data_IF_362622962670
#
_entry.id   IF_362622962670
#
_cell.length_a   1.000
_cell.length_b   1.000
_cell.length_c   1.000
_cell.angle_alpha   90.00
_cell.angle_beta   90.00
_cell.angle_gamma   90.00
#
_symmetry.space_group_name_H-M   'P 1'
#
loop_
_entity.id
_entity.type
_entity.pdbx_description
1 polymer ?
#
# COMPACT_ATOMS: atom_id res chain seq x y z
N UNK A 1 -16.65 -1.34 -13.58
CA UNK A 1 -14.78 -0.91 -13.35
C UNK A 1 -15.58 0.41 -13.98
N UNK A 2 -16.40 0.63 -14.97
CA UNK A 2 -16.12 2.22 -15.65
C UNK A 2 -16.91 3.19 -14.52
N UNK A 3 -18.01 2.92 -13.94
CA UNK A 3 -18.16 4.27 -12.80
C UNK A 3 -17.79 4.52 -11.95
N UNK A 4 -16.02 3.91 -11.46
CA UNK A 4 -15.53 4.50 -10.58
C UNK A 4 -14.54 5.45 -11.48
N UNK A 5 -14.09 4.85 -12.23
CA UNK A 5 -13.24 5.82 -13.24
C UNK A 5 -13.85 7.32 -13.54
N UNK A 6 -15.26 7.26 -13.70
CA UNK A 6 -15.92 8.38 -14.25
C UNK A 6 -16.01 9.25 -13.10
N UNK A 7 -15.86 8.36 -11.81
CA UNK A 7 -15.97 9.47 -10.03
C UNK A 7 -14.28 10.08 -10.16
N UNK A 8 -13.21 9.48 -10.34
CA UNK A 8 -12.05 9.78 -10.55
C UNK A 8 -11.59 11.27 -11.21
N UNK A 9 -11.96 11.12 -12.32
CA UNK A 9 -11.86 12.69 -13.08
C UNK A 9 -12.87 13.49 -13.19
N UNK A 10 -14.13 13.39 -12.26
CA UNK A 10 -14.90 14.34 -12.72
C UNK A 10 -14.29 15.07 -11.16
N UNK A 11 -13.90 14.75 -9.84
CA UNK A 11 -13.16 14.49 -8.65
C UNK A 11 -12.14 15.39 -8.69
N UNK A 12 -11.23 15.04 -9.86
CA UNK A 12 -10.11 15.64 -10.35
C UNK A 12 -10.27 16.91 -10.87
N UNK A 13 -11.03 17.13 -12.18
CA UNK A 13 -11.51 18.35 -12.47
C UNK A 13 -11.65 19.40 -11.82
N UNK A 14 -12.49 18.68 -10.58
CA UNK A 14 -13.40 19.77 -9.21
C UNK A 14 -11.90 20.38 -8.55
N UNK A 15 -10.79 19.43 -8.62
CA UNK A 15 -9.89 19.99 -7.39
C UNK A 15 -9.39 21.21 -8.42
N UNK A 16 -9.10 21.11 -10.07
CA UNK A 16 -8.48 22.04 -10.73
C UNK A 16 -9.23 23.36 -10.75
N UNK A 17 -11.10 23.27 -10.90
CA UNK A 17 -11.68 24.51 -11.15
C UNK A 17 -11.55 24.91 -9.62
N UNK A 18 -12.06 24.88 -8.22
CA UNK A 18 -12.33 24.53 -7.00
C UNK A 18 -11.43 23.85 -6.18
N UNK A 19 -10.59 23.99 -5.71
CA UNK A 19 -9.31 23.03 -4.93
C UNK A 19 -10.40 23.31 -3.54
N UNK A 20 -10.82 23.57 -2.93
CA UNK A 20 -12.09 23.61 -1.80
C UNK A 20 -12.70 23.10 -2.05
N UNK A 21 -13.71 22.92 -2.40
CA UNK A 21 -14.94 21.86 -2.85
C UNK A 21 -13.83 20.10 -2.97
N UNK A 22 -13.20 20.66 -3.96
CA UNK A 22 -12.63 19.48 -4.51
C UNK A 22 -11.50 18.35 -3.64
N UNK A 23 -10.86 19.37 -2.74
CA UNK A 23 -9.98 18.74 -1.40
C UNK A 23 -11.08 17.84 -0.46
N UNK A 24 -12.69 18.58 -0.56
CA UNK A 24 -13.83 18.19 0.43
C UNK A 24 -14.20 16.90 0.03
N UNK A 25 -14.38 16.58 -1.16
CA UNK A 25 -14.46 15.58 -2.11
C UNK A 25 -13.45 14.41 -1.78
N UNK A 26 -12.43 14.56 -2.09
CA UNK A 26 -11.30 13.89 -2.09
C UNK A 26 -11.13 13.31 -0.20
N UNK A 27 -11.15 14.34 0.32
CA UNK A 27 -10.87 13.99 1.76
C UNK A 27 -12.26 12.81 1.96
N UNK A 28 -13.54 13.03 1.87
CA UNK A 28 -14.77 12.34 2.43
C UNK A 28 -14.52 11.09 0.86
N UNK A 29 -14.31 10.90 -0.22
CA UNK A 29 -13.68 9.54 -0.88
C UNK A 29 -12.85 8.90 -0.68
N UNK A 30 -11.38 9.45 -0.36
CA UNK A 30 -10.65 9.05 -0.06
C UNK A 30 -9.83 9.31 0.94
N UNK A 31 -10.09 9.91 2.40
CA UNK A 31 -9.54 9.99 3.19
C UNK A 31 -9.69 8.79 4.08
N UNK A 32 -10.59 8.23 4.75
CA UNK A 32 -10.45 7.09 4.78
C UNK A 32 -9.35 5.75 4.72
N UNK A 33 -9.51 5.89 2.73
CA UNK A 33 -8.55 4.58 2.98
C UNK A 33 -6.33 5.61 2.94
N UNK A 34 -6.77 7.01 2.78
CA UNK A 34 -5.14 7.19 3.38
C UNK A 34 -4.85 7.27 4.31
N UNK A 35 -5.89 7.73 5.42
CA UNK A 35 -5.61 7.31 6.96
C UNK A 35 -5.21 6.10 7.35
N UNK A 36 -5.68 4.76 6.85
CA UNK A 36 -5.30 3.51 7.13
C UNK A 36 -4.31 3.31 6.70
N UNK A 37 -3.93 3.73 5.75
CA UNK A 37 -2.51 3.31 5.03
C UNK A 37 -1.13 4.01 5.61
N UNK A 38 -1.83 5.00 6.06
CA UNK A 38 -0.21 6.11 6.66
C UNK A 38 -0.27 5.88 7.95
N UNK A 39 -1.69 5.02 8.65
CA UNK A 39 -1.48 4.75 10.17
C UNK A 39 -0.78 3.14 10.54
N UNK A 40 -1.13 2.26 9.46
CA UNK A 40 -0.40 1.08 8.84
C UNK A 40 1.13 1.18 9.55
N UNK A 41 1.53 2.12 8.52
CA UNK A 41 3.23 2.89 8.57
C UNK A 41 3.68 3.51 10.01
N UNK A 42 2.68 3.84 10.63
CA UNK A 42 2.99 5.12 11.68
C UNK A 42 2.14 4.88 13.00
N UNK A 43 1.74 3.34 13.60
CA UNK A 43 0.67 3.16 14.35
C UNK A 43 1.21 3.75 16.06
N UNK A 44 2.26 4.23 16.20
CA UNK A 44 2.57 4.96 17.08
C UNK A 44 3.18 5.99 17.31
N UNK A 45 3.12 6.59 15.90
CA UNK A 45 2.78 8.56 15.62
C UNK A 45 1.52 9.04 14.98
N UNK A 46 0.24 9.41 16.22
CA UNK A 46 -0.86 9.64 15.26
C UNK A 46 -0.69 10.89 14.80
N UNK A 47 -0.18 11.76 15.19
CA UNK A 47 -0.11 13.35 14.79
C UNK A 47 0.56 13.00 13.32
N UNK A 48 1.74 13.04 13.38
CA UNK A 48 2.44 12.46 12.23
C UNK A 48 1.72 11.45 11.01
N UNK A 49 1.28 10.82 11.18
CA UNK A 49 -0.29 9.94 10.32
C UNK A 49 -1.13 11.02 10.18
N UNK A 50 -1.83 11.91 10.86
CA UNK A 50 -2.45 12.89 10.59
C UNK A 50 -1.78 14.04 9.55
N UNK A 51 -0.82 14.46 10.00
CA UNK A 51 0.27 15.33 8.70
C UNK A 51 0.00 14.79 7.65
N UNK A 52 0.96 13.59 7.80
CA UNK A 52 0.92 12.82 6.56
C UNK A 52 -0.25 12.39 5.30
N UNK A 53 -1.54 12.34 6.07
CA UNK A 53 -2.74 11.97 5.58
C UNK A 53 -3.31 13.41 4.73
N UNK A 54 -3.20 14.48 5.34
CA UNK A 54 -3.21 16.05 5.17
C UNK A 54 -2.71 16.79 3.98
N UNK A 55 -0.85 16.32 4.25
CA UNK A 55 0.01 16.54 2.78
C UNK A 55 -0.28 15.99 1.45
N UNK A 56 -0.45 14.76 1.95
CA UNK A 56 -1.10 13.79 0.53
C UNK A 56 -2.19 14.56 -0.12
N UNK A 57 -2.99 14.83 0.78
CA UNK A 57 -4.36 15.85 0.07
C UNK A 57 -4.27 16.83 -0.90
N UNK A 58 -3.34 17.73 -0.32
CA UNK A 58 -2.45 18.60 -0.81
C UNK A 58 -1.49 18.15 -2.23
N UNK A 59 -0.91 17.24 -1.92
CA UNK A 59 -0.16 16.54 -3.53
C UNK A 59 -1.09 16.07 -4.56
N UNK A 60 -2.33 15.55 -4.00
CA UNK A 60 -3.36 14.99 -5.15
C UNK A 60 -3.95 16.40 -5.91
N UNK A 61 -4.22 17.76 -5.28
CA UNK A 61 -4.23 18.89 -5.67
C UNK A 61 -3.61 19.14 -6.35
N UNK A 62 -2.24 19.61 -6.34
CA UNK A 62 -0.64 19.94 -6.62
C UNK A 62 -0.55 19.15 -8.37
N UNK A 63 -0.60 17.83 -8.19
CA UNK A 63 -0.83 16.66 -9.43
C UNK A 63 -2.63 16.23 -10.43
N UNK A 64 -3.09 17.62 -9.47
CA UNK A 64 -4.30 16.80 -10.53
C UNK A 64 -4.84 16.53 -11.63
N UNK A 65 -3.69 18.36 -12.41
CA UNK A 65 -4.26 18.12 -14.04
C UNK A 65 -2.93 16.69 -14.44
N UNK A 66 -2.22 16.51 -14.50
CA UNK A 66 -1.11 15.29 -15.00
C UNK A 66 -1.58 14.15 -14.13
N UNK A 67 -2.79 13.69 -13.29
CA UNK A 67 -2.89 12.38 -12.88
C UNK A 67 -4.79 12.28 -13.98
N UNK A 68 -5.47 13.56 -14.19
CA UNK A 68 -6.24 13.38 -15.10
C UNK A 68 -5.75 12.78 -16.77
N UNK A 69 -4.99 13.95 -16.84
CA UNK A 69 -3.99 13.23 -18.32
C UNK A 69 -3.50 12.20 -18.18
N UNK A 70 -3.21 10.93 -16.85
CA UNK A 70 -2.45 9.94 -16.96
C UNK A 70 -4.06 8.88 -17.08
N UNK A 71 -5.50 9.51 -17.04
CA UNK A 71 -6.83 8.64 -17.02
C UNK A 71 -6.83 6.92 -16.70
N UNK A 72 -5.84 7.29 -15.31
CA UNK A 72 -5.53 5.56 -14.43
C UNK A 72 -6.41 5.79 -13.01
N UNK A 73 -6.79 4.45 -12.67
CA UNK A 73 -7.43 4.87 -11.45
C UNK A 73 -6.72 6.03 -10.19
N UNK A 74 -7.40 6.58 -9.67
CA UNK A 74 -6.69 7.34 -8.17
C UNK A 74 -6.30 6.88 -7.41
N UNK A 75 -7.05 5.65 -6.98
CA UNK A 75 -6.58 4.54 -5.89
C UNK A 75 -5.15 4.08 -5.81
N UNK A 76 -4.91 3.40 -7.08
CA UNK A 76 -3.40 2.50 -6.93
C UNK A 76 -2.43 3.90 -6.63
N UNK A 77 -2.13 4.98 -6.97
CA UNK A 77 -1.72 6.02 -7.19
C UNK A 77 -1.79 6.17 -5.90
N UNK A 78 -2.71 6.61 -5.15
CA UNK A 78 -2.81 7.21 -3.34
C UNK A 78 -2.14 5.60 -2.42
N UNK A 79 -2.62 4.59 -2.82
CA UNK A 79 -2.27 3.26 -2.08
C UNK A 79 -0.53 3.67 -2.09
N UNK A 80 0.80 3.70 -3.12
CA UNK A 80 1.64 3.73 -3.17
C UNK A 80 2.64 5.05 -2.78
N UNK A 81 1.74 5.84 -3.10
CA UNK A 81 2.13 7.83 -2.69
C UNK A 81 2.38 7.89 -1.07
N UNK A 82 0.51 7.20 -0.48
CA UNK A 82 0.77 7.36 1.22
C UNK A 82 1.20 6.45 2.01
N UNK A 83 1.68 5.59 1.08
CA UNK A 83 2.97 4.47 1.91
C UNK A 83 3.93 5.23 1.61
N UNK A 84 4.92 5.54 0.65
CA UNK A 84 6.05 5.88 0.28
C UNK A 84 6.29 7.01 1.34
N UNK A 85 5.14 8.16 1.43
CA UNK A 85 5.14 9.15 2.21
C UNK A 85 5.42 9.26 3.70
N UNK A 86 4.78 8.35 4.58
CA UNK A 86 4.48 7.50 5.84
C UNK A 86 5.84 7.04 6.16
N UNK A 87 6.55 5.87 4.77
CA UNK A 87 7.83 5.46 4.80
C UNK A 87 8.69 6.47 5.47
N UNK A 88 9.30 7.56 4.81
CA UNK A 88 10.22 8.60 5.05
C UNK A 88 9.73 9.29 5.70
N UNK A 89 8.69 9.98 6.14
CA UNK A 89 8.42 10.36 7.54
C UNK A 89 8.84 9.26 9.13
N UNK A 90 8.16 8.00 8.51
CA UNK A 90 9.17 7.02 9.91
C UNK A 90 10.49 7.20 10.18
N UNK A 91 11.38 7.45 8.64
CA UNK A 91 12.65 6.82 8.57
C UNK A 91 13.22 8.66 9.65
N UNK A 92 12.79 9.10 9.41
CA UNK A 92 13.11 10.81 9.75
C UNK A 92 12.39 10.67 10.98
N UNK A 93 11.73 10.52 11.80
CA UNK A 93 10.84 10.22 13.02
C UNK A 93 11.92 9.09 13.91
N UNK A 94 12.19 8.01 13.37
CA UNK A 94 13.09 6.89 14.08
C UNK A 94 14.58 7.19 13.80
N UNK A 95 15.46 7.75 14.90
CA UNK A 95 16.29 7.79 15.13
C UNK A 95 16.98 6.29 15.29
N UNK A 96 17.88 6.73 14.70
CA UNK A 96 18.94 5.12 13.93
C UNK A 96 19.24 5.04 15.79
N UNK A 97 18.23 4.16 16.62
CA UNK A 97 18.66 3.78 17.57
C UNK A 97 18.67 1.70 17.21
N UNK A 98 19.68 1.60 17.91
CA UNK A 98 20.06 0.02 18.03
C UNK A 98 19.07 -1.51 18.36
N UNK A 99 18.12 -0.65 18.35
CA UNK A 99 16.49 -1.24 18.73
C UNK A 99 16.10 -1.77 17.84
N UNK A 100 16.21 -1.66 16.29
CA UNK A 100 15.96 -2.58 15.02
C UNK A 100 15.92 -4.32 15.08
N UNK A 101 16.93 -4.73 15.79
CA UNK A 101 16.70 -6.21 16.19
C UNK A 101 15.74 -6.66 16.99
N UNK A 102 14.72 -5.75 17.74
CA UNK A 102 14.14 -6.42 18.74
C UNK A 102 12.73 -6.06 18.11
N UNK A 103 12.72 -6.16 16.95
CA UNK A 103 11.41 -5.49 15.33
C UNK A 103 11.56 -6.90 15.17
N UNK A 104 12.37 -7.50 15.29
CA UNK A 104 12.99 -8.71 14.10
C UNK A 104 11.75 -10.06 14.72
N UNK A 105 11.32 -10.16 15.97
CA UNK A 105 11.19 -10.98 16.50
C UNK A 105 9.41 -11.11 16.73
N UNK A 106 8.82 -10.03 16.41
CA UNK A 106 7.28 -9.87 16.26
C UNK A 106 6.77 -10.18 14.71
N UNK A 107 6.79 -11.04 14.41
CA UNK A 107 5.92 -11.54 13.10
C UNK A 107 4.89 -11.49 13.95
N UNK A 108 3.64 -10.55 12.92
CA UNK A 108 2.46 -10.58 13.70
C UNK A 108 1.51 -11.75 14.04
N UNK A 109 1.75 -11.82 15.32
CA UNK A 109 0.72 -12.89 15.53
C UNK A 109 -0.94 -12.28 15.31
N UNK A 110 -0.68 -10.78 15.10
CA UNK A 110 -2.20 -9.84 15.01
C UNK A 110 -2.38 -9.84 13.54
N UNK A 111 -1.96 -10.51 12.84
CA UNK A 111 -3.00 -10.15 11.25
C UNK A 111 -4.35 -10.92 11.52
N UNK A 112 -5.46 -10.83 12.27
CA UNK A 112 -6.53 -11.38 12.23
C UNK A 112 -7.33 -10.19 11.78
N UNK A 113 -7.56 -10.30 10.39
CA UNK A 113 -8.57 -9.86 9.68
C UNK A 113 -8.36 -10.05 7.69
N UNK A 114 -10.05 -11.36 7.79
CA UNK A 114 -10.35 -12.37 7.12
C UNK A 114 -9.52 -11.87 5.85
N UNK A 115 -9.37 -11.15 5.09
CA UNK A 115 -8.43 -11.22 3.95
C UNK A 115 -7.09 -11.27 4.28
N UNK A 116 -6.28 -10.45 5.01
CA UNK A 116 -5.54 -9.95 5.35
C UNK A 116 -4.03 -10.99 5.63
N UNK A 117 -4.45 -12.74 6.39
CA UNK A 117 -4.17 -13.61 6.76
C UNK A 117 -3.43 -14.25 5.98
N UNK A 118 -4.45 -14.22 4.73
CA UNK A 118 -4.74 -15.08 3.51
C UNK A 118 -3.12 -14.32 2.54
N UNK A 119 -2.98 -13.27 2.78
CA UNK A 119 -1.69 -12.69 1.40
C UNK A 119 -0.59 -13.07 2.48
N UNK A 120 -0.68 -12.88 3.92
CA UNK A 120 0.47 -13.45 4.90
C UNK A 120 0.76 -14.42 4.53
N UNK A 121 0.28 -15.46 4.45
CA UNK A 121 0.20 -17.24 3.99
C UNK A 121 0.93 -17.20 2.82
N UNK A 122 0.16 -16.69 1.70
CA UNK A 122 0.76 -16.81 0.39
C UNK A 122 2.39 -16.22 0.50
N UNK A 123 2.55 -15.41 1.08
CA UNK A 123 3.84 -14.65 1.07
C UNK A 123 5.19 -15.67 1.90
N UNK A 124 4.06 -16.19 2.79
CA UNK A 124 5.25 -17.05 3.41
C UNK A 124 5.68 -18.47 2.66
N UNK A 125 4.66 -19.05 1.80
CA UNK A 125 5.02 -20.28 0.83
C UNK A 125 5.53 -19.89 -0.13
N UNK A 126 6.08 -18.88 -0.43
CA UNK A 126 6.85 -18.22 -1.79
C UNK A 126 8.34 -18.66 -1.00
N UNK A 127 8.98 -19.19 -2.13
CA UNK A 127 10.50 -19.96 -2.22
C UNK A 127 11.78 -18.44 -1.52
N UNK A 128 12.56 -18.64 -1.11
CA UNK A 128 13.60 -18.09 -1.47
C UNK A 128 14.30 -17.76 -2.42
N UNK A 129 14.74 -16.66 -3.04
CA UNK A 129 14.84 -15.11 -2.04
C UNK A 129 13.87 -14.36 -2.00
N UNK A 130 12.54 -14.83 -2.91
CA UNK A 130 11.55 -13.76 -3.18
C UNK A 130 10.92 -13.37 -1.80
N UNK A 131 10.49 -14.31 -0.97
CA UNK A 131 10.17 -14.76 0.13
C UNK A 131 11.06 -13.31 1.11
N UNK A 132 11.78 -13.59 1.28
CA UNK A 132 12.85 -12.54 1.76
C UNK A 132 12.88 -11.04 1.65
N UNK A 133 12.66 -10.71 0.03
CA UNK A 133 12.42 -9.63 -0.94
C UNK A 133 11.21 -8.95 -0.25
N UNK A 134 10.56 -9.66 -0.30
CA UNK A 134 8.41 -9.35 0.11
C UNK A 134 8.60 -8.75 1.66
N UNK A 135 9.44 -9.58 2.63
CA UNK A 135 9.63 -8.99 3.94
C UNK A 135 9.93 -8.20 3.73
N UNK A 136 11.15 -8.24 3.76
CA UNK A 136 11.67 -6.58 4.10
C UNK A 136 11.18 -5.59 3.13
N UNK A 137 10.20 -5.55 1.83
CA UNK A 137 9.62 -4.58 1.75
C UNK A 137 8.51 -4.28 2.32
N UNK A 138 7.49 -5.03 2.93
CA UNK A 138 6.45 -5.18 3.06
C UNK A 138 5.98 -5.27 4.48
N UNK A 139 6.89 -5.65 5.17
CA UNK A 139 7.08 -5.37 6.54
C UNK A 139 8.66 -4.74 7.30
N UNK A 140 9.50 -4.72 6.89
CA UNK A 140 10.78 -3.60 6.97
C UNK A 140 10.68 -2.56 6.14
N UNK A 141 9.91 -2.18 5.31
CA UNK A 141 9.48 -0.87 4.84
C UNK A 141 10.94 -0.55 3.80
N UNK A 142 11.59 -2.07 3.43
CA UNK A 142 12.98 -1.43 2.98
C UNK A 142 12.86 -0.88 1.66
N UNK A 143 13.68 -0.21 0.96
CA UNK A 143 13.70 0.52 -0.52
C UNK A 143 14.14 -0.81 -1.39
N UNK A 144 13.87 -0.73 -2.75
CA UNK A 144 14.63 -2.03 -3.18
C UNK A 144 16.16 -2.01 -3.11
N UNK A 145 16.48 -0.25 -3.51
CA UNK A 145 18.15 -0.28 -3.12
C UNK A 145 18.88 -1.37 -1.85
N UNK A 146 18.06 -1.04 -0.68
CA UNK A 146 18.63 -1.09 0.70
C UNK A 146 18.15 -2.45 0.72
N UNK A 147 17.26 -3.43 0.10
CA UNK A 147 17.50 -4.96 -0.11
C UNK A 147 17.97 -5.35 -1.51
N UNK A 148 18.10 -5.14 -2.13
CA UNK A 148 19.57 -5.15 -3.23
C UNK A 148 21.01 -5.16 -2.60
N UNK A 149 21.59 -3.98 -1.57
CA UNK A 149 22.07 -4.34 -0.83
C UNK A 149 22.63 -5.07 0.04
N UNK A 150 21.50 -5.50 1.10
CA UNK A 150 21.16 -6.70 1.78
C UNK A 150 21.26 -7.92 1.56
N UNK A 151 20.68 -8.28 0.24
CA UNK A 151 20.97 -9.78 -0.41
C UNK A 151 21.90 -9.89 -1.69
N UNK A 152 23.03 -8.84 -1.88
CA UNK A 152 23.87 -9.31 -3.11
C UNK A 152 23.37 -8.90 -4.01
N UNK A 153 21.95 -8.42 -4.62
CA UNK A 153 20.94 -8.44 -5.78
C UNK A 153 21.49 -6.63 -6.48
N UNK A 154 21.32 -6.51 -7.40
CA UNK A 154 20.81 -4.94 -7.71
C UNK A 154 19.72 -4.40 -7.75
N UNK A 155 18.82 -3.26 -7.53
CA UNK A 155 17.90 -2.39 -7.54
C UNK A 155 17.38 -3.37 -8.56
N UNK A 156 17.55 -3.35 -9.89
CA UNK A 156 16.53 -3.72 -10.93
C UNK A 156 16.43 -5.12 -10.89
N UNK A 157 16.94 -5.93 -9.96
CA UNK A 157 16.57 -7.54 -10.04
C UNK A 157 15.66 -7.77 -8.79
N UNK A 158 15.70 -6.59 -7.46
CA UNK A 158 14.95 -6.81 -6.76
C UNK A 158 12.83 -6.41 -7.60
N UNK A 159 13.56 -4.86 -7.93
CA UNK A 159 12.06 -4.42 -8.45
C UNK A 159 11.59 -5.31 -9.52
N UNK A 160 12.24 -6.05 -10.57
CA UNK A 160 11.65 -7.34 -11.30
C UNK A 160 11.22 -8.60 -10.65
N UNK A 161 11.40 -9.12 -9.38
CA UNK A 161 11.65 -10.00 -8.45
C UNK A 161 10.15 -9.33 -7.60
N UNK A 162 9.87 -8.37 -7.25
CA UNK A 162 8.40 -7.80 -6.38
C UNK A 162 7.64 -7.56 -7.98
N UNK A 163 7.89 -7.45 -8.90
CA UNK A 163 6.96 -7.17 -9.87
C UNK A 163 6.03 -8.63 -10.38
N UNK A 164 7.06 -9.46 -10.34
CA UNK A 164 6.55 -11.02 -10.89
C UNK A 164 6.07 -11.42 -9.54
N UNK A 165 6.76 -11.49 -8.23
CA UNK A 165 5.99 -12.01 -7.09
C UNK A 165 4.44 -11.34 -6.89
N UNK A 166 4.58 -9.97 -7.02
CA UNK A 166 3.01 -9.19 -7.09
C UNK A 166 1.79 -10.07 -7.92
N UNK A 167 2.56 -10.30 -9.09
CA UNK A 167 1.75 -10.84 -9.95
C UNK A 167 1.30 -12.31 -9.70
N UNK A 168 2.43 -13.34 -9.26
CA UNK A 168 1.76 -14.39 -8.76
C UNK A 168 0.86 -14.50 -7.70
N UNK A 169 1.18 -13.60 -6.52
CA UNK A 169 0.45 -13.64 -5.33
C UNK A 169 -0.87 -13.18 -5.65
N UNK A 170 -1.13 -12.18 -6.84
CA UNK A 170 -2.66 -12.15 -7.21
C UNK A 170 -3.67 -13.00 -7.59
N UNK A 171 -2.55 -13.77 -8.69
CA UNK A 171 -3.40 -14.85 -9.12
C UNK A 171 -3.47 -16.32 -8.22
N UNK A 172 -2.90 -16.48 -7.19
CA UNK A 172 -3.13 -17.22 -6.09
C UNK A 172 -4.10 -16.81 -5.20
N UNK A 173 -4.46 -15.75 -4.46
CA UNK A 173 -5.17 -15.30 -4.12
C UNK A 173 -6.78 -15.00 -4.67
N UNK A 174 -7.01 -14.79 -5.76
CA UNK A 174 -8.07 -14.81 -6.53
C UNK A 174 -8.10 -16.43 -7.02
N UNK A 175 -7.27 -17.27 -7.35
CA UNK A 175 -8.30 -18.85 -7.27
C UNK A 175 -8.29 -19.14 -5.68
N UNK A 176 -8.20 -18.72 -4.84
CA UNK A 176 -8.63 -19.23 -3.63
C UNK A 176 -9.78 -18.37 -3.21
N UNK A 177 -9.89 -17.68 -3.32
CA UNK A 177 -11.34 -16.64 -3.26
C UNK A 177 -12.31 -17.39 -4.22
N UNK A 178 -12.06 -17.60 -5.16
CA UNK A 178 -13.15 -17.91 -6.26
C UNK A 178 -14.04 -19.49 -5.99
N UNK A 179 -12.21 -20.30 -4.84
CA UNK A 179 -12.41 -21.49 -4.52
C UNK A 179 -13.50 -21.90 -3.01
N UNK A 180 -13.43 -20.76 -2.16
CA UNK A 180 -14.33 -20.56 -0.93
C UNK A 180 -15.57 -20.06 -1.05
N UNK A 181 -16.05 -19.23 -2.64
CA UNK A 181 -16.98 -18.76 -2.76
C UNK A 181 -17.98 -19.73 -3.91
N UNK A 182 -17.48 -20.96 -4.10
CA UNK A 182 -18.02 -22.29 -4.62
C UNK A 182 -18.18 -23.30 -3.78
N UNK A 183 -17.63 -23.25 -2.54
CA UNK A 183 -17.82 -24.05 -1.15
C UNK A 183 -18.74 -23.69 -0.49
N UNK A 184 -19.37 -22.11 -0.28
CA UNK A 184 -20.57 -21.58 0.13
C UNK A 184 -21.84 -21.68 -0.73
N UNK A 185 -21.88 -22.51 -2.43
CA UNK A 185 -22.66 -22.23 -2.80
C UNK A 185 -23.08 -24.16 -2.74
N UNK A 186 -22.35 -25.01 -2.09
CA UNK A 186 -22.71 -26.24 -2.07
C UNK A 186 -23.14 -26.72 -0.44
N UNK A 187 -23.11 -25.80 0.27
CA UNK A 187 -23.28 -26.32 1.52
C UNK A 187 -24.82 -25.31 1.73
N UNK A 188 -25.38 -24.93 1.19
CA UNK A 188 -26.77 -24.11 1.01
C UNK A 188 -28.35 -24.88 0.07
N UNK A 189 -27.66 -26.11 -0.25
CA UNK A 189 -29.00 -27.33 -0.50
C UNK A 189 -29.46 -27.95 1.05
#
# INVERSE_FOLDING_TARGET
>A
MPEMERTDAALLRQLITDPEEGIRLLQQQYGGLIYRIVRRVLPEYPQDTEEVAADLLVTVWENAAALLEDDRPLAPWLIVTARNRAIDRRRRIAKPTAQLSELMDILPEHLSSDGEDLIGTLVAQMGQPDREIFLRRYYRMETAREIGAALGMTEHTVNVRLSRGRAKLKKEYLKQMGRGSRDYAKQGL
#
